data_IF_095076807763
#
_entry.id   IF_095076807763
#
_cell.length_a   1.000
_cell.length_b   1.000
_cell.length_c   1.000
_cell.angle_alpha   90.00
_cell.angle_beta   90.00
_cell.angle_gamma   90.00
#
_symmetry.space_group_name_H-M   'P 1'
#
loop_
_entity.id
_entity.type
_entity.pdbx_description
1 polymer ?
#
# COMPACT_ATOMS: atom_id res chain seq x y z
N UNK A 1 39.21 11.59 -11.25
CA UNK A 1 38.25 11.90 -9.87
C UNK A 1 36.81 11.51 -9.93
N UNK A 2 36.65 10.18 -9.75
CA UNK A 2 34.97 9.74 -9.86
C UNK A 2 34.63 10.04 -8.99
N UNK A 3 33.65 11.10 -8.70
CA UNK A 3 32.99 11.50 -6.60
C UNK A 3 32.86 10.14 -6.52
N UNK A 4 32.12 10.65 -5.11
CA UNK A 4 31.78 9.17 -4.45
C UNK A 4 30.24 8.90 -5.10
N UNK A 5 30.19 7.93 -5.65
CA UNK A 5 28.94 7.19 -5.71
C UNK A 5 28.05 7.48 -4.58
N UNK A 6 26.75 8.07 -4.49
CA UNK A 6 26.02 7.80 -3.09
C UNK A 6 25.22 6.89 -3.93
N UNK A 7 25.91 5.87 -2.81
CA UNK A 7 25.04 4.67 -2.71
C UNK A 7 23.50 5.49 -2.19
N UNK A 8 22.08 4.40 -3.03
CA UNK A 8 21.43 5.12 -2.81
C UNK A 8 20.85 3.84 -2.05
N UNK A 9 20.01 4.40 -0.73
CA UNK A 9 19.33 3.72 0.47
C UNK A 9 18.81 1.83 -0.38
N UNK A 10 19.29 0.97 0.19
CA UNK A 10 18.95 0.01 -0.49
C UNK A 10 17.02 -0.18 -0.15
N UNK A 11 16.32 -0.64 -1.24
CA UNK A 11 14.71 -0.77 -0.87
C UNK A 11 14.33 -1.48 0.82
N UNK A 12 13.71 -0.69 1.04
CA UNK A 12 13.37 -1.83 2.26
C UNK A 12 13.08 -3.36 1.86
N UNK A 13 12.80 -3.91 2.47
CA UNK A 13 13.02 -5.68 2.43
C UNK A 13 11.47 -5.98 2.46
N UNK A 14 10.64 -6.20 1.72
CA UNK A 14 9.30 -6.37 2.15
C UNK A 14 8.87 -7.78 2.83
N UNK A 15 9.15 -8.84 2.56
CA UNK A 15 9.82 -10.01 2.91
C UNK A 15 11.02 -10.53 3.67
N UNK A 16 11.07 -10.82 5.14
CA UNK A 16 11.50 -11.20 5.50
C UNK A 16 12.80 -12.62 5.02
N UNK A 17 13.45 -13.48 6.12
CA UNK A 17 14.49 -14.30 5.45
C UNK A 17 14.06 -15.79 5.48
N UNK A 18 12.82 -15.18 6.14
CA UNK A 18 11.12 -16.57 6.30
C UNK A 18 10.09 -16.50 5.61
N UNK A 19 10.46 -15.76 4.29
CA UNK A 19 9.39 -15.17 3.35
C UNK A 19 8.16 -14.59 4.55
N UNK A 20 8.49 -14.14 5.63
CA UNK A 20 7.54 -13.30 6.26
C UNK A 20 7.36 -11.82 6.40
N UNK A 21 5.86 -11.10 6.48
CA UNK A 21 6.01 -9.71 6.03
C UNK A 21 6.83 -9.00 7.21
N UNK A 22 7.63 -7.96 6.65
CA UNK A 22 9.01 -7.23 7.59
C UNK A 22 7.96 -6.55 8.41
N UNK A 23 8.52 -5.75 9.51
CA UNK A 23 7.69 -4.56 10.77
C UNK A 23 7.11 -3.23 10.43
N UNK A 24 8.11 -3.17 8.80
CA UNK A 24 8.18 -1.85 8.38
C UNK A 24 6.74 -2.16 7.36
N UNK A 25 6.70 -3.26 6.36
CA UNK A 25 5.63 -3.64 5.67
C UNK A 25 4.19 -3.71 6.20
N UNK A 26 4.62 -4.38 7.52
CA UNK A 26 3.09 -4.39 8.12
C UNK A 26 2.36 -2.99 8.59
N UNK A 27 3.28 -1.94 8.92
CA UNK A 27 3.57 -0.71 9.63
C UNK A 27 2.68 -0.08 8.46
N UNK A 28 3.34 -0.15 7.01
CA UNK A 28 2.79 0.74 6.31
C UNK A 28 1.22 0.11 5.43
N UNK A 29 1.02 -1.22 5.52
CA UNK A 29 -0.34 -1.63 5.38
C UNK A 29 -1.27 -1.46 6.39
N UNK A 30 -0.79 -1.73 7.42
CA UNK A 30 -1.51 -1.06 8.64
C UNK A 30 -2.50 0.50 8.19
N UNK A 31 -1.60 1.28 7.95
CA UNK A 31 -1.58 2.63 7.59
C UNK A 31 -2.59 2.56 5.96
N UNK A 32 -2.58 1.76 5.22
CA UNK A 32 -3.24 2.27 4.23
C UNK A 32 -4.45 1.64 4.71
N UNK A 33 -4.65 0.02 4.87
CA UNK A 33 -6.05 -0.41 5.59
C UNK A 33 -6.31 0.93 6.63
N UNK A 34 -5.90 1.59 7.45
CA UNK A 34 -6.53 2.37 8.69
C UNK A 34 -7.43 3.54 7.24
N UNK A 35 -6.54 3.97 6.30
CA UNK A 35 -6.94 4.87 5.49
C UNK A 35 -8.21 4.58 4.70
N UNK A 36 -8.51 3.37 4.60
CA UNK A 36 -9.57 2.79 3.35
C UNK A 36 -10.88 2.37 4.48
N UNK A 37 -10.25 2.35 5.82
CA UNK A 37 -11.66 1.52 6.99
C UNK A 37 -11.90 2.99 6.66
N UNK A 38 -13.15 3.66 6.62
CA UNK A 38 -14.02 4.45 6.49
C UNK A 38 -14.55 4.55 7.67
N UNK A 39 -15.07 4.05 8.14
CA UNK A 39 -15.85 3.40 9.19
C UNK A 39 -15.34 3.34 10.21
N UNK A 40 -13.82 2.44 10.62
CA UNK A 40 -12.80 1.98 11.84
C UNK A 40 -13.39 1.12 12.48
N UNK A 41 -14.18 0.12 11.67
CA UNK A 41 -14.33 -0.94 12.21
C UNK A 41 -13.72 -2.36 12.15
N UNK A 42 -12.32 -1.97 11.71
CA UNK A 42 -11.46 -3.15 11.63
C UNK A 42 -11.55 -3.86 10.55
N UNK A 43 -12.36 -3.94 9.43
CA UNK A 43 -12.75 -4.51 8.16
C UNK A 43 -13.13 -3.50 7.04
N UNK A 44 -12.71 -3.83 6.21
CA UNK A 44 -12.88 -3.56 4.55
C UNK A 44 -13.96 -4.06 4.06
N UNK A 45 -15.17 -3.41 3.90
CA UNK A 45 -16.22 -3.83 3.03
C UNK A 45 -15.88 -3.43 1.46
N UNK A 46 -17.00 -4.40 0.84
CA UNK A 46 -17.19 -4.54 -0.20
C UNK A 46 -16.76 -2.41 -1.19
N UNK A 47 -17.41 -1.62 -0.60
CA UNK A 47 -17.34 -0.53 -1.06
C UNK A 47 -16.14 0.14 -0.77
N UNK A 48 -15.72 -0.49 0.38
CA UNK A 48 -13.97 0.00 0.81
C UNK A 48 -12.79 -0.80 0.12
N UNK A 49 -12.95 -1.44 -0.30
CA UNK A 49 -12.44 -2.80 -1.43
C UNK A 49 -12.56 -2.15 -2.76
N UNK A 50 -13.11 -1.83 -3.03
CA UNK A 50 -13.42 -1.26 -4.64
C UNK A 50 -12.84 0.02 -4.74
N UNK A 51 -12.58 0.88 -3.17
CA UNK A 51 -11.98 2.53 -3.36
C UNK A 51 -10.64 2.06 -3.30
N UNK A 52 -10.15 1.02 -2.38
CA UNK A 52 -8.67 0.57 -2.81
C UNK A 52 -7.87 -0.17 -3.87
N UNK A 53 -9.10 -1.06 -4.98
CA UNK A 53 -8.65 -1.33 -5.61
C UNK A 53 -8.54 0.08 -6.81
N UNK A 54 -9.46 0.50 -6.47
CA UNK A 54 -9.30 2.05 -7.85
C UNK A 54 -7.69 3.22 -7.36
N UNK A 55 -7.63 3.06 -5.68
CA UNK A 55 -6.48 3.64 -6.04
C UNK A 55 -5.01 2.90 -6.52
N UNK A 56 -4.91 1.17 -5.87
CA UNK A 56 -4.19 0.05 -6.71
C UNK A 56 -3.76 0.19 -8.23
N UNK A 57 -5.29 -0.05 -8.90
CA UNK A 57 -5.25 -0.60 -10.07
C UNK A 57 -5.91 -0.29 -11.13
N UNK A 58 -6.14 1.76 -10.63
CA UNK A 58 -6.86 2.31 -11.58
C UNK A 58 -8.36 1.85 -11.82
N UNK A 59 -8.74 0.82 -11.08
CA UNK A 59 -10.42 0.00 -11.65
C UNK A 59 -10.55 -0.64 -10.44
N UNK A 60 -12.10 -0.32 -10.53
CA UNK A 60 -12.87 -1.39 -9.01
C UNK A 60 -12.48 -3.46 -9.84
N UNK A 61 -12.63 -3.97 -8.21
CA UNK A 61 -12.38 -5.26 -8.24
C UNK A 61 -13.51 -5.69 -8.83
N UNK A 62 -13.49 -6.58 -9.86
CA UNK A 62 -14.48 -7.72 -10.71
C UNK A 62 -14.95 -8.21 -9.54
N UNK A 63 -16.59 -8.84 -9.64
CA UNK A 63 -17.30 -9.82 -9.24
C UNK A 63 -16.66 -11.15 -8.56
N UNK A 64 -15.49 -11.40 -9.30
CA UNK A 64 -14.93 -12.49 -9.46
C UNK A 64 -14.08 -12.17 -7.88
N UNK A 65 -13.33 -11.48 -8.48
CA UNK A 65 -11.99 -11.04 -7.78
C UNK A 65 -12.28 -10.74 -6.10
N UNK A 66 -13.57 -10.24 -5.46
CA UNK A 66 -14.48 -10.11 -5.03
C UNK A 66 -14.72 -11.28 -3.97
N UNK A 67 -15.15 -12.36 -4.92
CA UNK A 67 -15.87 -13.49 -4.19
C UNK A 67 -14.55 -14.61 -3.94
N UNK A 68 -13.74 -14.40 -4.76
CA UNK A 68 -12.24 -14.74 -4.08
C UNK A 68 -11.64 -14.47 -3.23
N UNK A 69 -11.78 -12.95 -2.60
CA UNK A 69 -11.28 -12.16 -1.55
C UNK A 69 -12.21 -12.66 -0.17
N UNK A 70 -13.35 -12.64 -0.68
CA UNK A 70 -14.45 -12.95 0.63
C UNK A 70 -14.05 -14.89 0.97
N UNK A 71 -14.24 -15.63 -0.26
CA UNK A 71 -13.62 -17.22 0.36
C UNK A 71 -12.17 -17.42 1.18
N UNK A 72 -11.65 -16.63 0.30
CA UNK A 72 -9.74 -16.65 1.20
C UNK A 72 -9.56 -15.76 2.24
N UNK A 73 -9.63 -14.65 2.15
CA UNK A 73 -9.11 -13.89 3.35
C UNK A 73 -10.13 -12.93 4.27
N UNK A 74 -11.30 -13.02 3.57
CA UNK A 74 -12.72 -12.19 5.06
C UNK A 74 -13.53 -13.11 5.52
N UNK A 75 -13.40 -12.51 7.15
CA UNK A 75 -14.10 -12.94 8.26
C UNK A 75 -15.06 -14.22 7.92
N UNK A 76 -14.88 -15.48 7.85
CA UNK A 76 -16.21 -16.04 7.77
C UNK A 76 -17.60 -15.61 8.61
N UNK A 77 -17.48 -15.45 9.74
CA UNK A 77 -18.08 -14.75 10.92
C UNK A 77 -19.29 -13.52 10.00
N UNK A 78 -18.59 -13.24 9.40
CA UNK A 78 -19.09 -11.90 8.74
C UNK A 78 -19.73 -12.19 7.53
N UNK A 79 -20.36 -13.28 7.18
CA UNK A 79 -20.52 -13.80 5.75
C UNK A 79 -22.11 -13.71 6.29
N UNK A 80 -22.73 -13.12 5.00
CA UNK A 80 -22.99 -13.06 3.65
C UNK A 80 -22.02 -11.91 3.22
N UNK A 81 -21.30 -10.85 4.11
CA UNK A 81 -20.95 -9.16 3.89
C UNK A 81 -19.61 -10.03 3.73
N UNK A 82 -18.77 -9.28 2.62
CA UNK A 82 -17.48 -9.21 2.44
C UNK A 82 -16.74 -8.45 3.42
N UNK A 83 -16.18 -8.81 4.85
CA UNK A 83 -15.79 -8.30 5.74
C UNK A 83 -14.06 -8.73 5.65
N UNK A 84 -13.14 -7.80 5.19
CA UNK A 84 -11.84 -8.36 4.89
C UNK A 84 -11.29 -7.39 5.88
N UNK A 85 -10.71 -8.42 7.48
CA UNK A 85 -10.20 -8.02 8.33
C UNK A 85 -8.86 -7.63 8.09
N UNK A 86 -7.73 -6.44 9.22
CA UNK A 86 -6.77 -6.34 8.67
C UNK A 86 -5.53 -7.40 8.20
N UNK A 87 -6.02 -8.41 9.11
CA UNK A 87 -5.12 -10.09 9.51
C UNK A 87 -5.23 -10.15 7.63
N UNK A 88 -6.63 -10.76 7.48
CA UNK A 88 -6.39 -11.03 5.97
C UNK A 88 -6.09 -10.33 5.12
N UNK A 89 -6.39 -8.72 5.13
CA UNK A 89 -5.10 -7.52 4.41
C UNK A 89 -4.11 -8.11 4.00
N UNK A 90 -3.47 -8.26 5.26
CA UNK A 90 -1.79 -9.13 5.30
C UNK A 90 -1.49 -9.92 4.67
N UNK A 91 -2.44 -11.13 4.53
CA UNK A 91 -1.71 -12.38 4.21
C UNK A 91 -2.12 -12.47 2.46
N UNK A 92 -3.27 -11.25 1.96
CA UNK A 92 -3.05 -11.04 0.91
C UNK A 92 -2.11 -10.79 0.44
N UNK A 93 -1.29 -9.44 0.78
CA UNK A 93 -0.14 -8.82 0.61
C UNK A 93 0.86 -10.02 0.19
N UNK A 94 0.86 -10.74 1.93
CA UNK A 94 2.08 -11.54 1.43
C UNK A 94 2.17 -12.78 0.47
N UNK A 95 0.93 -13.44 -0.13
CA UNK A 95 0.91 -13.91 -1.15
C UNK A 95 1.15 -12.96 -2.38
N UNK A 96 0.57 -12.36 -2.68
CA UNK A 96 1.23 -11.01 -3.75
C UNK A 96 2.43 -10.98 -4.01
N UNK A 97 3.26 -10.65 -2.62
CA UNK A 97 4.47 -9.83 -2.30
C UNK A 97 5.62 -11.68 -2.33
N UNK A 98 5.43 -12.49 -2.71
CA UNK A 98 6.02 -13.99 -2.55
C UNK A 98 5.60 -14.04 -4.01
N UNK A 99 4.58 -14.25 -4.47
CA UNK A 99 4.48 -13.92 -6.22
C UNK A 99 5.01 -13.26 -6.89
N UNK A 100 5.09 -12.13 -6.82
CA UNK A 100 5.33 -10.55 -7.33
C UNK A 100 5.23 -9.12 -6.58
N UNK A 101 7.08 -9.48 -6.09
CA UNK A 101 7.28 -8.58 -5.16
C UNK A 101 7.62 -7.20 -5.68
N UNK A 102 7.53 -7.08 -6.96
CA UNK A 102 7.33 -5.39 -7.97
C UNK A 102 6.57 -4.98 -7.75
N UNK A 103 4.97 -5.43 -8.19
CA UNK A 103 3.65 -5.26 -8.43
C UNK A 103 3.59 -4.97 -6.78
N UNK A 104 3.63 -5.31 -5.85
CA UNK A 104 3.55 -4.60 -4.16
C UNK A 104 3.95 -3.31 -4.40
N UNK A 105 5.13 -3.37 -4.34
CA UNK A 105 6.10 -2.20 -4.09
C UNK A 105 5.44 -0.49 -5.26
N UNK A 106 4.87 -1.22 -6.39
CA UNK A 106 4.19 -0.34 -7.36
C UNK A 106 3.12 0.51 -6.49
N UNK A 107 2.19 -0.72 -5.95
CA UNK A 107 1.21 -0.29 -5.32
C UNK A 107 1.23 0.68 -4.22
N UNK A 108 2.51 0.24 -3.30
CA UNK A 108 2.75 0.96 -2.27
C UNK A 108 3.11 2.67 -2.74
N UNK A 109 3.96 2.37 -3.65
CA UNK A 109 4.41 3.87 -4.21
C UNK A 109 3.20 4.64 -4.65
N UNK A 110 2.16 3.89 -5.45
CA UNK A 110 0.60 5.21 -5.80
C UNK A 110 0.02 5.21 -4.60
N UNK A 111 -0.05 4.32 -3.60
CA UNK A 111 -0.87 5.03 -2.10
C UNK A 111 0.20 5.50 -1.49
N UNK A 112 1.17 6.29 -2.10
CA UNK A 112 2.12 7.23 -1.13
C UNK A 112 2.84 6.83 -0.54
N UNK A 113 3.92 5.71 -0.35
CA UNK A 113 4.99 5.05 0.22
C UNK A 113 6.08 4.89 -0.49
N UNK A 114 7.36 5.39 -0.71
CA UNK A 114 8.83 5.32 -1.14
C UNK A 114 9.18 3.84 -0.70
N UNK A 115 10.34 3.64 -1.59
CA UNK A 115 10.99 2.70 -1.84
C UNK A 115 11.65 2.05 -0.17
N UNK A 116 11.33 3.17 0.45
CA UNK A 116 11.98 2.72 1.78
C UNK A 116 10.65 2.13 3.03
N UNK A 117 9.21 2.47 2.47
CA UNK A 117 8.49 2.05 3.37
C UNK A 117 7.76 3.70 3.82
N UNK A 118 8.07 4.21 3.50
CA UNK A 118 7.96 5.80 4.28
C UNK A 118 7.16 6.50 3.41
N UNK A 119 5.76 6.76 4.41
CA UNK A 119 4.74 7.52 4.14
C UNK A 119 5.50 8.74 3.22
N UNK A 120 5.32 8.98 2.02
CA UNK A 120 5.71 10.55 0.91
C UNK A 120 4.41 10.72 1.28
N UNK A 121 4.42 12.06 2.60
CA UNK A 121 3.51 13.13 2.33
C UNK A 121 4.06 14.08 1.23
N UNK A 122 3.54 13.95 -0.24
CA UNK A 122 3.71 15.10 -0.65
C UNK A 122 2.98 15.79 -0.52
N UNK A 123 3.99 17.09 0.62
CA UNK A 123 3.74 18.14 0.49
C UNK A 123 3.32 18.79 -1.10
N UNK A 124 2.54 19.52 -1.40
CA UNK A 124 2.16 20.13 -2.66
C UNK A 124 3.00 20.81 -2.57
N UNK A 125 4.08 21.10 -3.49
CA UNK A 125 4.59 22.32 -3.63
C UNK A 125 3.59 22.90 -4.30
N UNK A 126 2.92 23.84 -3.58
CA UNK A 126 1.90 24.43 -4.24
C UNK A 126 2.52 25.95 -4.71
N UNK A 127 2.53 26.36 -6.13
CA UNK A 127 2.75 27.84 -6.75
C UNK A 127 4.41 28.02 -6.87
N UNK A 128 4.81 27.76 -8.62
CA UNK A 128 5.72 28.52 -9.01
C UNK A 128 4.64 29.72 -9.50
N UNK A 129 5.35 31.09 -8.28
CA UNK A 129 5.80 32.01 -9.16
C UNK A 129 5.90 33.33 -8.40
N UNK A 130 7.32 33.91 -9.42
CA UNK A 130 7.87 34.93 -9.41
C UNK A 130 9.03 35.47 -7.49
N UNK A 131 10.10 36.14 -8.01
CA UNK A 131 10.60 36.29 -8.70
C UNK A 131 12.10 36.84 -8.57
N UNK A 132 13.23 36.65 -9.08
CA UNK A 132 14.69 36.95 -8.72
C UNK A 132 14.90 38.49 -7.72
N UNK A 133 16.44 38.14 -6.95
CA UNK A 133 16.04 39.50 -6.33
C UNK A 133 17.99 39.03 -6.09
N UNK A 134 18.91 39.80 -6.94
CA UNK A 134 20.42 39.99 -7.01
C UNK A 134 21.09 40.19 -5.59
N UNK A 135 22.20 39.60 -5.37
CA UNK A 135 23.54 39.95 -4.47
C UNK A 135 24.87 38.98 -4.91
N UNK A 136 25.36 39.46 -5.50
CA UNK A 136 26.49 41.15 -5.48
C UNK A 136 27.26 41.52 -6.96
#
# INVERSE_FOLDING_TARGET
MAGPAHRRPAPAVLLDDNDEITPALEAALRAIFARFDADKDGYLNVTELQAFAVATNDREFDQDTLDQIQEFFADDAKLPEIMLAVDGFMDMYHLQTQSDEAETRKDLHRLGFDDQLKPVVTSTPAAATAAPSSSS
#
